data_IF_268025838275
#
_entry.id   IF_268025838275
#
_cell.length_a   1.000
_cell.length_b   1.000
_cell.length_c   1.000
_cell.angle_alpha   90.00
_cell.angle_beta   90.00
_cell.angle_gamma   90.00
#
_symmetry.space_group_name_H-M   'P 1'
#
loop_
_entity.id
_entity.type
_entity.pdbx_description
1 polymer ?
#
# COMPACT_ATOMS: atom_id res chain seq x y z
N UNK A 1 4.90 0.52 38.84
CA UNK A 1 4.98 -0.78 38.45
C UNK A 1 4.85 0.10 36.75
N UNK A 2 5.72 -0.73 35.93
CA UNK A 2 5.83 -0.28 34.64
C UNK A 2 4.42 -0.86 33.85
N UNK A 3 3.55 0.02 33.34
CA UNK A 3 2.14 -0.64 32.76
C UNK A 3 2.79 -0.88 31.53
N UNK A 4 2.82 -2.26 30.75
CA UNK A 4 3.18 -2.81 29.94
C UNK A 4 2.14 -1.34 28.98
N UNK A 5 3.01 -1.04 27.70
CA UNK A 5 2.28 -0.25 26.60
C UNK A 5 2.44 -1.14 25.17
N UNK A 6 1.73 -1.69 24.83
CA UNK A 6 1.22 -1.90 23.36
C UNK A 6 1.83 -0.78 22.41
N UNK A 7 2.54 -1.62 21.41
CA UNK A 7 2.60 -1.00 20.09
C UNK A 7 1.65 -1.48 18.99
N UNK A 8 1.76 -0.20 18.46
CA UNK A 8 0.29 0.06 17.63
C UNK A 8 1.03 0.08 16.08
N UNK A 9 0.60 -0.12 14.98
CA UNK A 9 0.60 0.09 13.16
C UNK A 9 -0.16 1.25 13.32
N UNK A 10 0.64 2.77 13.09
CA UNK A 10 -0.50 3.85 12.63
C UNK A 10 -0.58 3.96 11.31
N UNK A 11 0.50 3.51 10.85
CA UNK A 11 0.36 3.80 9.13
C UNK A 11 1.52 2.81 8.87
N UNK A 12 0.53 2.19 7.18
CA UNK A 12 1.56 1.02 6.63
C UNK A 12 1.62 1.44 5.03
N UNK A 13 2.65 1.62 4.40
CA UNK A 13 2.57 1.48 3.10
C UNK A 13 3.54 1.05 2.48
N UNK A 14 3.36 0.00 1.35
CA UNK A 14 4.22 -0.63 0.05
C UNK A 14 4.08 -0.81 -1.15
N UNK A 15 4.56 -0.85 -1.81
CA UNK A 15 4.64 -1.15 -3.54
C UNK A 15 4.93 -2.24 -3.62
N UNK A 16 4.50 -3.04 -5.25
CA UNK A 16 4.71 -4.15 -5.53
C UNK A 16 4.48 -4.08 -7.28
N UNK A 17 5.20 -5.01 -7.81
CA UNK A 17 4.61 -5.05 -8.96
C UNK A 17 3.45 -5.67 -9.21
N UNK A 18 2.16 -5.29 -10.11
CA UNK A 18 1.34 -5.88 -10.64
C UNK A 18 0.93 -7.16 -10.70
N UNK A 19 2.25 -7.88 -11.37
CA UNK A 19 2.24 -8.52 -11.70
C UNK A 19 2.32 -10.16 -10.68
N UNK A 20 2.85 -9.84 -9.32
CA UNK A 20 2.94 -10.67 -7.85
C UNK A 20 1.83 -11.22 -8.23
N UNK A 21 0.19 -10.37 -8.60
CA UNK A 21 -0.97 -11.01 -8.34
C UNK A 21 -1.28 -12.59 -9.26
N UNK A 22 -0.22 -12.81 -9.57
CA UNK A 22 -0.57 -14.15 -10.58
C UNK A 22 -0.27 -15.37 -9.50
N UNK A 23 0.24 -15.24 -8.40
CA UNK A 23 0.69 -15.93 -7.17
C UNK A 23 -0.39 -16.00 -5.87
N UNK A 24 -0.95 -15.11 -5.99
CA UNK A 24 -1.91 -14.43 -4.93
C UNK A 24 -2.78 -16.26 -4.68
N UNK A 25 -3.25 -16.85 -5.23
CA UNK A 25 -3.67 -18.17 -5.32
C UNK A 25 -2.92 -19.40 -4.94
N UNK A 26 -1.64 -18.96 -5.09
CA UNK A 26 -0.56 -20.27 -4.38
C UNK A 26 -0.50 -20.18 -3.35
N UNK A 27 -0.79 -18.76 -2.03
CA UNK A 27 -0.71 -18.72 -0.74
C UNK A 27 -1.22 -19.75 0.10
N UNK A 28 -0.37 -20.98 1.09
CA UNK A 28 -1.00 -21.79 1.74
C UNK A 28 -0.51 -21.26 2.93
N UNK A 29 -1.98 -21.15 3.43
CA UNK A 29 -2.60 -21.26 4.84
C UNK A 29 -3.96 -21.58 5.24
N UNK A 30 -3.88 -21.85 6.48
CA UNK A 30 -5.02 -22.50 6.74
C UNK A 30 -6.43 -21.41 6.41
N UNK A 31 -7.60 -21.82 6.05
CA UNK A 31 -8.09 -20.65 5.77
C UNK A 31 -8.64 -19.70 4.51
N UNK A 32 -7.12 -19.88 3.59
CA UNK A 32 -6.96 -19.72 2.63
C UNK A 32 -8.14 -20.04 1.35
N UNK A 33 -9.19 -19.45 0.69
CA UNK A 33 -9.66 -19.95 -0.17
C UNK A 33 -9.01 -19.16 -1.56
N UNK A 34 -8.54 -20.32 -2.28
CA UNK A 34 -8.11 -20.04 -3.15
C UNK A 34 -8.46 -19.79 -4.86
N UNK A 35 -9.90 -20.31 -4.49
CA UNK A 35 -11.11 -20.37 -5.27
C UNK A 35 -11.79 -18.97 -5.64
N UNK A 36 -11.17 -18.01 -4.86
CA UNK A 36 -11.70 -16.57 -5.08
C UNK A 36 -10.92 -15.77 -5.76
N UNK A 37 -9.91 -16.62 -6.56
CA UNK A 37 -9.04 -15.58 -7.80
C UNK A 37 -9.79 -16.15 -8.68
N UNK A 38 -10.11 -15.36 -9.62
CA UNK A 38 -10.28 -15.44 -11.32
C UNK A 38 -8.94 -16.30 -11.74
N UNK A 39 -9.25 -17.07 -12.70
CA UNK A 39 -8.53 -17.55 -13.29
C UNK A 39 -7.24 -16.58 -14.29
N UNK A 40 -5.97 -16.80 -14.62
CA UNK A 40 -5.27 -15.97 -15.54
C UNK A 40 -6.16 -16.28 -16.74
N UNK A 41 -6.29 -15.25 -18.19
CA UNK A 41 -6.29 -15.27 -19.03
C UNK A 41 -5.11 -16.36 -19.77
N UNK A 42 -5.57 -17.16 -20.94
CA UNK A 42 -4.68 -17.91 -21.73
C UNK A 42 -4.27 -17.69 -23.33
N UNK A 43 -3.34 -17.18 -23.62
CA UNK A 43 -2.69 -16.36 -24.28
C UNK A 43 -3.34 -17.48 -25.50
N UNK A 44 -2.89 -19.06 -25.46
CA UNK A 44 -3.72 -19.92 -26.64
C UNK A 44 -4.90 -19.72 -26.87
N UNK A 45 -6.01 -18.79 -26.56
CA UNK A 45 -7.19 -18.90 -26.57
C UNK A 45 -8.10 -17.02 -28.01
N UNK A 46 -6.09 -16.92 -28.30
CA UNK A 46 -6.31 -15.85 -29.14
C UNK A 46 -5.42 -16.34 -30.58
N UNK A 47 -4.80 -17.33 -30.47
CA UNK A 47 -4.36 -17.97 -31.06
C UNK A 47 -5.00 -18.74 -32.41
N UNK A 48 -6.47 -18.76 -32.92
CA UNK A 48 -7.20 -19.45 -33.19
C UNK A 48 -7.17 -18.28 -34.49
N UNK A 49 -7.13 -19.46 -35.80
CA UNK A 49 -7.39 -19.11 -37.16
C UNK A 49 -6.36 -18.36 -37.99
N UNK A 50 -5.66 -19.86 -39.04
CA UNK A 50 -4.88 -19.14 -40.01
C UNK A 50 -4.91 -19.78 -41.54
N UNK A 51 -4.72 -21.17 -40.76
CA UNK A 51 -4.24 -22.23 -41.77
C UNK A 51 -5.58 -23.36 -42.77
N UNK A 52 -6.55 -22.98 -41.81
CA UNK A 52 -7.43 -24.19 -42.48
C UNK A 52 -8.51 -23.52 -43.32
N UNK A 53 -8.64 -22.33 -43.60
CA UNK A 53 -9.88 -21.28 -44.12
C UNK A 53 -9.40 -20.77 -45.88
N UNK A 54 -8.17 -20.62 -46.34
CA UNK A 54 -8.29 -20.46 -47.47
C UNK A 54 -7.81 -21.45 -48.66
N UNK A 55 -8.13 -22.45 -48.27
CA UNK A 55 -8.55 -23.36 -49.40
C UNK A 55 -9.98 -23.98 -49.83
N UNK A 56 -10.60 -22.75 -50.30
CA UNK A 56 -11.73 -22.74 -50.82
C UNK A 56 -11.86 -22.66 -52.28
N UNK A 57 -11.93 -23.47 -52.93
CA UNK A 57 -11.60 -23.90 -54.48
C UNK A 57 -11.58 -22.45 -55.73
N UNK A 58 -10.75 -22.53 -56.26
CA UNK A 58 -10.99 -22.03 -57.88
C UNK A 58 -11.85 -20.75 -58.19
N UNK A 59 -10.80 -19.56 -57.97
CA UNK A 59 -10.47 -18.42 -58.60
C UNK A 59 -9.22 -18.07 -58.26
N UNK A 60 -7.96 -17.81 -59.79
CA UNK A 60 -6.93 -17.40 -59.40
C UNK A 60 -7.19 -15.62 -59.75
N UNK A 61 -7.22 -15.36 -57.84
CA UNK A 61 -7.01 -13.81 -57.51
C UNK A 61 -5.16 -13.65 -57.85
N UNK A 62 -4.82 -12.89 -58.36
CA UNK A 62 -3.68 -12.08 -57.89
C UNK A 62 -2.48 -12.78 -56.48
N UNK A 63 -1.90 -13.33 -56.64
CA UNK A 63 -1.66 -13.31 -54.82
C UNK A 63 -1.00 -12.29 -54.28
N UNK A 64 -1.58 -11.56 -52.97
CA UNK A 64 -1.00 -10.34 -52.21
C UNK A 64 0.68 -10.48 -52.54
N UNK A 65 0.38 -8.67 -52.53
CA UNK A 65 2.25 -8.62 -52.48
C UNK A 65 2.91 -9.07 -50.94
N UNK A 66 3.52 -9.24 -51.29
CA UNK A 66 4.31 -10.18 -49.81
C UNK A 66 4.22 -9.13 -48.65
N UNK A 67 4.12 -7.72 -48.95
CA UNK A 67 4.40 -7.09 -48.10
C UNK A 67 3.07 -6.49 -47.26
N UNK A 68 2.34 -6.47 -48.09
CA UNK A 68 0.38 -6.34 -47.45
C UNK A 68 0.68 -7.50 -46.69
N UNK A 69 0.79 -8.68 -47.06
CA UNK A 69 0.30 -10.23 -46.32
C UNK A 69 1.18 -10.12 -45.02
N UNK A 70 2.78 -9.59 -44.87
CA UNK A 70 3.28 -9.21 -43.98
C UNK A 70 2.79 -8.35 -42.47
N UNK A 71 2.27 -6.98 -43.61
CA UNK A 71 1.73 -6.18 -42.85
C UNK A 71 0.91 -6.03 -41.97
N UNK A 72 -0.31 -6.93 -42.27
CA UNK A 72 -1.55 -7.52 -41.88
C UNK A 72 -1.26 -8.39 -41.21
N UNK A 73 -0.57 -9.64 -40.93
CA UNK A 73 -0.10 -10.51 -40.24
C UNK A 73 0.62 -10.14 -38.84
N UNK A 74 1.43 -8.58 -38.84
CA UNK A 74 1.92 -8.01 -37.48
C UNK A 74 0.53 -7.01 -37.32
N UNK A 75 -0.43 -6.66 -37.84
CA UNK A 75 -1.25 -5.82 -37.18
C UNK A 75 -2.37 -6.85 -36.33
N UNK A 76 -2.93 -7.81 -37.25
CA UNK A 76 -3.47 -8.87 -36.38
C UNK A 76 -2.88 -9.41 -35.10
N UNK A 77 -1.60 -9.99 -34.78
CA UNK A 77 -0.60 -10.08 -34.23
C UNK A 77 -0.43 -9.02 -33.04
N UNK A 78 -0.37 -7.72 -33.36
CA UNK A 78 -0.70 -6.90 -32.22
C UNK A 78 -1.89 -6.63 -31.74
N UNK A 79 -2.75 -6.49 -32.61
CA UNK A 79 -4.55 -6.77 -32.00
C UNK A 79 -4.14 -7.89 -30.89
N UNK A 80 -4.21 -9.40 -31.24
CA UNK A 80 -4.22 -10.07 -30.29
C UNK A 80 -3.34 -9.95 -29.05
N UNK A 81 -2.41 -9.60 -29.04
CA UNK A 81 -1.06 -9.37 -27.68
C UNK A 81 -1.61 -8.19 -27.06
N UNK A 82 -2.36 -6.88 -27.85
CA UNK A 82 -2.86 -5.95 -26.79
C UNK A 82 -4.69 -6.18 -26.16
N UNK A 83 -5.55 -7.20 -26.97
CA UNK A 83 -6.12 -7.55 -26.43
C UNK A 83 -6.37 -8.38 -25.43
N UNK A 84 -5.04 -9.86 -25.46
CA UNK A 84 -4.67 -10.30 -24.30
C UNK A 84 -4.09 -9.80 -22.85
N UNK A 85 -3.36 -8.81 -22.90
CA UNK A 85 -2.81 -7.74 -22.12
C UNK A 85 -4.23 -6.69 -21.72
N UNK A 86 -4.63 -6.56 -22.14
CA UNK A 86 -6.13 -5.76 -21.48
C UNK A 86 -7.00 -7.07 -20.36
N UNK A 87 -7.22 -7.95 -20.72
CA UNK A 87 -7.74 -9.01 -20.34
C UNK A 87 -7.09 -9.50 -19.38
N UNK A 88 -5.33 -9.08 -19.30
CA UNK A 88 -4.52 -9.97 -18.03
C UNK A 88 -4.38 -8.79 -16.97
N UNK A 89 -4.23 -7.95 -17.61
CA UNK A 89 -4.41 -6.37 -16.69
C UNK A 89 -5.84 -6.45 -15.67
N UNK A 90 -6.87 -6.49 -16.44
CA UNK A 90 -8.21 -6.66 -15.84
C UNK A 90 -8.41 -8.00 -14.69
N UNK A 91 -7.68 -8.72 -15.09
CA UNK A 91 -7.58 -10.26 -14.51
C UNK A 91 -7.00 -9.78 -12.94
N UNK A 92 -5.52 -9.13 -12.71
CA UNK A 92 -4.46 -8.91 -12.03
C UNK A 92 -4.95 -7.88 -11.05
N UNK A 93 -5.74 -6.41 -11.46
CA UNK A 93 -6.60 -5.57 -10.99
C UNK A 93 -8.00 -6.73 -9.93
N UNK A 94 -8.61 -7.36 -10.71
CA UNK A 94 -9.43 -8.02 -10.10
C UNK A 94 -9.21 -8.79 -8.56
N UNK A 95 -7.77 -9.16 -9.05
CA UNK A 95 -7.18 -10.43 -8.21
C UNK A 95 -6.65 -9.39 -6.67
N UNK A 96 -5.88 -8.31 -7.31
CA UNK A 96 -5.82 -7.64 -6.42
C UNK A 96 -6.63 -6.71 -5.55
N UNK A 97 -8.27 -6.45 -6.23
CA UNK A 97 -8.98 -5.85 -5.01
C UNK A 97 -9.30 -7.23 -4.15
N UNK A 98 -9.23 -8.16 -4.19
CA UNK A 98 -10.14 -8.95 -3.91
C UNK A 98 -9.05 -10.26 -2.34
N UNK A 99 -7.23 -9.73 -2.93
CA UNK A 99 -6.19 -9.88 -2.25
C UNK A 99 -6.24 -8.68 -1.17
N UNK A 100 -6.42 -7.55 -1.52
CA UNK A 100 -6.73 -6.04 -0.47
C UNK A 100 -8.04 -6.49 0.60
N UNK A 101 -9.14 -6.88 0.08
CA UNK A 101 -10.26 -7.55 0.99
C UNK A 101 -9.65 -8.63 1.83
N UNK A 102 -9.11 -9.62 0.99
CA UNK A 102 -8.81 -11.07 1.82
C UNK A 102 -7.69 -10.59 2.73
N UNK A 103 -7.02 -9.95 2.59
CA UNK A 103 -5.51 -9.77 3.87
C UNK A 103 -6.16 -8.50 4.78
N UNK A 104 -6.50 -7.78 4.12
CA UNK A 104 -6.60 -6.56 4.92
C UNK A 104 -8.20 -5.71 5.76
N UNK A 105 -8.84 -6.79 4.87
CA UNK A 105 -10.56 -6.15 5.18
C UNK A 105 -11.14 -5.32 4.82
N UNK A 106 -10.23 -4.62 3.76
CA UNK A 106 -10.89 -3.57 3.07
C UNK A 106 -11.26 -3.70 2.12
N UNK A 107 -12.21 -2.78 1.38
CA UNK A 107 -12.86 -2.90 -0.23
C UNK A 107 -12.26 -1.67 -0.64
N UNK A 108 -11.77 -1.96 -2.07
CA UNK A 108 -11.05 -0.98 -3.02
C UNK A 108 -12.32 -0.44 -3.75
N UNK A 109 -12.49 0.92 -3.73
CA UNK A 109 -13.36 2.00 -4.64
C UNK A 109 -13.38 1.72 -5.87
N UNK A 110 -14.09 2.65 -6.78
CA UNK A 110 -13.87 3.06 -7.79
C UNK A 110 -13.07 3.72 -8.23
N UNK A 111 -12.71 3.81 -9.35
CA UNK A 111 -11.30 4.39 -9.96
C UNK A 111 -11.67 5.73 -9.63
N UNK A 112 -10.73 6.54 -9.46
CA UNK A 112 -10.51 8.54 -9.13
C UNK A 112 -10.38 9.19 -10.53
N UNK A 113 -10.03 8.05 -11.88
CA UNK A 113 -9.86 9.08 -12.38
C UNK A 113 -8.07 9.94 -12.66
N UNK A 114 -8.05 9.75 -10.93
CA UNK A 114 -6.49 10.77 -11.14
C UNK A 114 -5.93 9.65 -9.66
N UNK A 115 -4.73 10.01 -10.42
CA UNK A 115 -3.08 9.14 -9.26
C UNK A 115 -2.82 10.14 -8.64
N UNK A 116 -1.46 9.63 -8.73
CA UNK A 116 -0.43 10.88 -7.43
C UNK A 116 1.24 9.44 -7.33
N UNK A 117 2.09 10.40 -6.93
CA UNK A 117 3.09 9.57 -6.10
C UNK A 117 3.92 8.71 -8.40
N UNK A 118 3.33 9.53 -8.77
CA UNK A 118 3.80 8.97 -10.50
C UNK A 118 2.82 7.67 -11.00
N UNK A 119 1.31 7.65 -10.24
CA UNK A 119 1.12 6.54 -10.70
C UNK A 119 -0.27 7.54 -11.24
N UNK A 120 -1.21 6.74 -12.33
CA UNK A 120 -1.46 7.42 -13.40
C UNK A 120 -3.04 7.62 -12.73
N UNK A 121 -3.43 6.14 -12.09
CA UNK A 121 -4.77 6.14 -11.41
C UNK A 121 -5.10 5.95 -9.84
N UNK A 122 -6.19 6.10 -9.48
CA UNK A 122 -6.18 5.76 -7.77
C UNK A 122 -7.49 5.41 -7.02
N UNK A 123 -8.07 4.85 -6.15
CA UNK A 123 -9.26 4.45 -5.73
C UNK A 123 -9.00 4.64 -4.23
N UNK A 124 -10.10 5.28 -3.15
CA UNK A 124 -10.39 5.00 -2.21
C UNK A 124 -9.90 3.39 -1.46
N UNK A 125 -9.59 2.88 0.00
CA UNK A 125 -9.93 1.80 0.81
C UNK A 125 -11.18 2.34 1.66
N UNK A 126 -12.04 1.25 1.38
CA UNK A 126 -12.94 1.51 2.75
C UNK A 126 -13.29 0.24 3.84
N UNK A 127 -14.23 0.65 4.64
CA UNK A 127 -14.23 -0.38 5.89
C UNK A 127 -15.34 -1.88 4.93
N UNK A 128 -15.57 -2.94 5.72
CA UNK A 128 -15.73 -4.03 4.69
C UNK A 128 -17.56 -3.61 4.83
N UNK A 129 -18.01 -2.48 5.63
CA UNK A 129 -19.52 -2.41 5.37
C UNK A 129 -19.95 -1.10 4.49
N UNK A 130 -18.98 -0.80 3.76
CA UNK A 130 -19.21 0.67 2.93
C UNK A 130 -19.66 1.92 3.40
N UNK A 131 -19.09 1.96 4.69
CA UNK A 131 -19.47 3.52 5.16
C UNK A 131 -18.24 4.52 4.30
N UNK A 132 -18.83 5.66 4.55
CA UNK A 132 -18.21 6.47 3.94
C UNK A 132 -16.59 7.05 4.76
N UNK A 133 -16.16 5.78 5.61
CA UNK A 133 -14.62 6.28 6.38
C UNK A 133 -13.81 5.71 5.12
N UNK A 134 -13.19 6.65 4.89
CA UNK A 134 -12.17 6.18 4.18
C UNK A 134 -10.68 5.75 4.98
N UNK A 135 -10.46 4.83 4.78
CA UNK A 135 -9.20 4.34 5.38
C UNK A 135 -7.67 4.17 4.83
N UNK A 136 -8.00 4.42 3.54
CA UNK A 136 -6.60 4.31 2.81
C UNK A 136 -6.78 4.87 1.29
N UNK A 137 -5.74 4.62 0.47
CA UNK A 137 -5.82 4.69 -0.74
C UNK A 137 -4.80 3.81 -1.44
N UNK A 138 -4.90 3.14 -2.88
CA UNK A 138 -4.56 2.77 -3.40
C UNK A 138 -4.37 3.25 -5.00
N UNK A 139 -3.43 2.74 -5.68
CA UNK A 139 -2.85 3.65 -6.83
C UNK A 139 -1.97 2.36 -7.65
N UNK A 140 -2.32 2.79 -8.52
CA UNK A 140 -1.74 2.21 -10.31
C UNK A 140 -2.03 2.76 -11.43
N UNK A 141 -0.66 1.96 -12.54
CA UNK A 141 -0.99 2.55 -14.16
C UNK A 141 0.22 2.77 -13.73
N UNK A 142 1.00 3.43 -14.74
CA UNK A 142 2.46 3.91 -14.88
C UNK A 142 3.72 3.09 -13.78
N UNK A 143 4.64 3.79 -13.08
CA UNK A 143 5.42 3.18 -12.50
C UNK A 143 5.98 2.10 -12.61
N UNK A 144 6.47 1.25 -13.81
CA UNK A 144 7.02 0.00 -14.20
C UNK A 144 5.90 -0.96 -13.77
N UNK A 145 4.06 -0.53 -14.32
CA UNK A 145 3.47 -1.26 -13.77
C UNK A 145 3.22 -2.03 -12.73
N UNK A 146 3.40 -1.49 -11.62
CA UNK A 146 3.47 -1.62 -10.28
C UNK A 146 2.08 -0.55 -9.47
N UNK A 147 1.92 -1.00 -8.23
CA UNK A 147 0.36 -0.71 -7.29
C UNK A 147 1.56 -0.15 -6.21
N UNK A 148 0.94 0.88 -5.24
CA UNK A 148 1.22 1.31 -4.29
C UNK A 148 -0.16 1.30 -3.43
N UNK A 149 0.37 1.06 -2.18
CA UNK A 149 -0.85 0.99 -0.87
C UNK A 149 -0.59 1.58 0.28
N UNK A 150 -1.21 2.60 0.71
CA UNK A 150 -1.52 3.29 2.12
C UNK A 150 -2.43 2.97 2.79
N UNK A 151 -2.62 3.12 4.07
CA UNK A 151 -3.14 2.60 5.07
C UNK A 151 -3.15 3.70 6.46
N UNK A 152 -3.70 4.98 6.56
CA UNK A 152 -3.78 6.03 7.65
C UNK A 152 -4.01 4.98 9.25
N UNK A 153 -3.75 5.44 10.29
CA UNK A 153 -4.25 5.14 11.52
C UNK A 153 -5.48 4.26 11.99
N UNK A 154 -6.69 5.10 11.13
CA UNK A 154 -7.82 4.85 11.25
C UNK A 154 -8.26 3.44 10.71
N UNK A 155 -7.23 3.31 9.36
CA UNK A 155 -7.58 2.08 8.67
C UNK A 155 -6.75 0.47 8.70
N UNK A 156 -4.73 1.16 9.91
CA UNK A 156 -4.63 -0.10 10.49
C UNK A 156 -5.17 -0.39 11.67
N UNK A 157 -5.89 0.43 12.29
CA UNK A 157 -6.88 -0.10 13.65
C UNK A 157 -7.58 -1.14 13.16
N UNK A 158 -8.32 -0.92 12.00
CA UNK A 158 -9.80 -1.53 11.38
C UNK A 158 -8.93 -2.92 10.95
N UNK A 159 -7.79 -2.68 10.04
CA UNK A 159 -6.94 -3.92 9.37
C UNK A 159 -6.66 -5.44 10.84
N UNK A 160 -5.48 -4.23 11.61
CA UNK A 160 -5.14 -5.24 13.32
C UNK A 160 -6.27 -5.86 14.02
N UNK A 161 -7.73 -5.58 13.91
CA UNK A 161 -8.89 -5.78 14.21
C UNK A 161 -9.49 -7.42 13.84
N UNK A 162 -9.04 -7.66 12.50
CA UNK A 162 -9.23 -8.46 12.02
C UNK A 162 -8.08 -9.26 11.28
N UNK A 163 -6.79 -9.27 11.56
CA UNK A 163 -5.76 -9.60 11.17
C UNK A 163 -4.57 -9.53 12.12
N UNK A 164 -3.49 -10.37 12.16
CA UNK A 164 -2.55 -9.90 12.88
C UNK A 164 -1.11 -9.09 11.59
N UNK A 165 0.03 -8.50 12.75
CA UNK A 165 0.93 -8.60 11.64
C UNK A 165 2.14 -9.44 11.18
N UNK A 166 2.01 -10.25 12.07
CA UNK A 166 2.83 -11.81 11.55
C UNK A 166 1.73 -12.40 9.90
N UNK A 167 0.54 -12.37 10.14
CA UNK A 167 -0.31 -13.04 9.15
C UNK A 167 0.41 -12.03 7.74
N UNK A 168 -0.08 -10.36 7.75
CA UNK A 168 0.81 -9.73 6.93
C UNK A 168 1.64 -9.45 6.43
N UNK A 169 2.97 -9.70 7.25
CA UNK A 169 4.09 -10.01 7.08
C UNK A 169 4.41 -11.49 5.71
N UNK A 170 3.60 -12.81 6.14
CA UNK A 170 4.09 -13.63 5.52
C UNK A 170 3.15 -13.54 4.33
N UNK A 171 2.25 -12.98 4.03
CA UNK A 171 1.44 -12.22 3.05
C UNK A 171 2.51 -11.52 1.61
N UNK A 172 2.92 -10.65 2.33
CA UNK A 172 4.00 -9.40 2.14
C UNK A 172 5.65 -10.56 1.46
N UNK A 173 5.84 -11.10 2.31
CA UNK A 173 7.02 -12.04 1.81
C UNK A 173 6.63 -13.11 0.85
N UNK A 174 5.55 -13.73 0.69
CA UNK A 174 5.05 -14.60 -0.73
C UNK A 174 4.81 -13.96 -2.12
N UNK A 175 4.45 -12.61 -1.97
CA UNK A 175 4.11 -11.78 -2.98
C UNK A 175 5.59 -11.18 -3.22
N UNK A 176 6.57 -11.58 -2.70
CA UNK A 176 7.89 -10.82 -2.88
C UNK A 176 8.25 -9.63 -2.62
N UNK A 177 7.69 -9.35 -1.85
CA UNK A 177 7.23 -7.58 -1.22
C UNK A 177 8.20 -7.47 -0.52
N UNK A 178 9.36 -7.15 -0.26
CA UNK A 178 10.81 -7.19 0.20
C UNK A 178 10.92 -5.90 1.11
N UNK A 179 10.25 -4.40 1.21
CA UNK A 179 10.42 -3.49 1.62
C UNK A 179 8.83 -2.84 1.55
N UNK A 180 8.71 -2.28 2.93
CA UNK A 180 7.65 -1.64 3.20
C UNK A 180 7.97 -0.10 2.50
N UNK A 181 7.35 1.24 2.16
CA UNK A 181 7.40 2.72 1.79
C UNK A 181 7.77 3.34 2.70
N UNK A 182 6.40 2.96 4.10
CA UNK A 182 6.41 3.57 5.19
C UNK A 182 5.83 2.62 6.24
N UNK A 183 6.40 2.36 7.29
CA UNK A 183 5.20 2.13 8.49
C UNK A 183 5.73 3.29 10.00
N UNK A 184 5.22 3.43 10.14
CA UNK A 184 4.74 4.34 11.75
C UNK A 184 4.44 3.39 12.56
N UNK A 185 4.98 3.13 13.61
CA UNK A 185 5.09 2.78 14.99
C UNK A 185 4.70 3.50 15.86
N UNK A 186 3.41 3.56 17.00
CA UNK A 186 2.57 4.41 18.32
C UNK A 186 2.83 3.52 18.97
N UNK A 187 2.73 4.19 20.45
CA UNK A 187 2.78 4.09 21.52
C UNK A 187 1.66 5.24 22.18
N UNK A 188 0.97 4.44 22.80
CA UNK A 188 -0.40 5.71 23.96
C UNK A 188 0.31 5.67 24.76
N UNK A 189 0.23 6.97 25.96
CA UNK A 189 0.72 7.27 26.89
C UNK A 189 -0.08 7.74 28.11
N UNK A 190 -1.29 7.21 28.62
CA UNK A 190 -2.30 7.72 29.50
C UNK A 190 -1.70 8.05 30.72
N UNK A 191 -0.64 8.17 31.49
CA UNK A 191 -0.35 7.99 32.65
C UNK A 191 0.68 9.65 32.82
N UNK A 192 0.89 10.05 31.58
CA UNK A 192 1.53 11.22 31.47
C UNK A 192 2.77 10.87 31.80
N UNK A 193 3.66 9.90 31.76
CA UNK A 193 5.17 9.70 31.75
C UNK A 193 5.89 10.33 30.39
N UNK A 194 5.48 9.98 29.36
CA UNK A 194 6.12 9.99 28.39
C UNK A 194 5.57 11.29 27.50
N UNK A 195 5.37 12.23 28.10
CA UNK A 195 4.76 13.80 27.42
C UNK A 195 5.87 14.70 26.71
N UNK A 196 5.73 15.51 26.03
CA UNK A 196 6.93 16.81 25.40
C UNK A 196 7.82 16.86 26.29
N UNK A 197 7.64 17.06 27.50
CA UNK A 197 8.73 18.03 28.06
C UNK A 197 9.75 16.60 28.29
N UNK A 198 9.10 15.09 28.31
CA UNK A 198 9.92 14.35 28.74
C UNK A 198 11.19 13.90 27.38
N UNK A 199 10.02 13.95 26.14
CA UNK A 199 11.22 13.61 25.00
C UNK A 199 11.96 14.73 24.47
N UNK A 200 11.47 16.50 25.67
CA UNK A 200 12.67 17.33 24.93
C UNK A 200 14.17 16.76 26.10
N UNK A 201 13.84 16.35 27.46
CA UNK A 201 14.74 15.81 28.06
C UNK A 201 15.23 14.29 27.04
N UNK A 202 14.68 13.29 27.01
CA UNK A 202 15.22 12.40 26.05
C UNK A 202 16.10 12.90 24.85
N UNK A 203 15.89 13.83 24.43
CA UNK A 203 16.68 14.13 22.97
C UNK A 203 17.89 15.09 23.56
N UNK A 204 17.98 15.85 24.86
CA UNK A 204 19.57 16.12 25.16
C UNK A 204 20.00 15.20 25.83
N UNK A 205 19.55 13.64 26.34
CA UNK A 205 20.34 12.95 26.42
C UNK A 205 20.41 11.94 25.27
N UNK A 206 20.14 12.29 24.15
CA UNK A 206 20.72 11.48 22.70
C UNK A 206 20.23 10.58 22.52
N UNK A 207 18.57 9.77 23.34
CA UNK A 207 18.37 8.95 23.38
C UNK A 207 17.24 8.63 22.08
N UNK A 208 16.97 10.13 20.78
CA UNK A 208 16.72 9.18 19.63
C UNK A 208 18.07 9.40 18.27
N UNK A 209 19.30 9.36 19.04
CA UNK A 209 20.60 9.57 17.72
C UNK A 209 21.11 8.57 18.03
N UNK A 210 20.91 7.93 16.97
CA UNK A 210 22.00 6.10 16.57
C UNK A 210 23.51 6.00 16.37
N UNK A 211 24.29 7.50 16.75
CA UNK A 211 25.54 7.38 17.55
C UNK A 211 26.29 7.64 16.02
N UNK A 212 25.58 7.68 14.99
CA UNK A 212 26.41 7.73 13.31
C UNK A 212 25.36 9.14 12.51
N UNK A 213 26.59 10.23 12.55
CA UNK A 213 26.36 11.41 11.65
C UNK A 213 25.67 12.86 12.45
N UNK A 214 25.21 13.51 11.73
CA UNK A 214 24.85 14.81 12.34
C UNK A 214 23.68 14.57 13.52
N UNK A 215 23.77 15.30 14.43
CA UNK A 215 22.39 14.90 15.26
C UNK A 215 21.30 15.56 14.57
N UNK A 216 19.86 14.59 14.77
CA UNK A 216 18.59 14.78 14.35
C UNK A 216 17.92 16.15 14.92
N UNK A 217 17.48 16.96 13.58
CA UNK A 217 17.06 18.19 13.90
C UNK A 217 15.22 18.13 14.81
N UNK A 218 16.08 19.42 16.03
CA UNK A 218 14.56 19.09 16.92
C UNK A 218 13.56 20.25 16.57
N UNK A 219 12.40 19.38 16.50
CA UNK A 219 11.18 20.58 16.62
C UNK A 219 10.04 21.03 17.55
N UNK A 220 9.92 21.81 17.71
CA UNK A 220 8.53 22.42 18.87
C UNK A 220 7.58 22.51 17.88
N UNK A 221 6.46 22.17 18.27
CA UNK A 221 5.07 23.47 17.95
C UNK A 221 4.02 22.93 19.23
N UNK A 222 4.14 24.15 19.33
CA UNK A 222 2.61 24.61 19.90
C UNK A 222 1.42 25.88 19.75
N UNK A 223 0.18 25.23 19.79
CA UNK A 223 -0.57 26.24 19.60
C UNK A 223 -1.35 26.56 21.31
N UNK A 224 -1.81 28.06 21.33
CA UNK A 224 -2.30 28.37 22.56
C UNK A 224 -3.65 29.07 22.19
N UNK A 225 -5.13 28.88 22.70
CA UNK A 225 -6.10 29.39 22.51
C UNK A 225 -5.98 31.13 23.17
N UNK A 226 -6.99 31.72 23.47
CA UNK A 226 -7.18 32.69 23.97
C UNK A 226 -7.72 32.95 25.63
N UNK A 227 -7.85 31.71 25.95
CA UNK A 227 -7.77 31.31 27.72
C UNK A 227 -6.57 31.09 27.76
N UNK A 228 -5.27 30.84 27.34
CA UNK A 228 -4.07 30.23 27.82
C UNK A 228 -4.03 28.72 27.89
N UNK A 229 -4.83 28.10 27.59
CA UNK A 229 -4.78 26.82 27.45
C UNK A 229 -4.27 26.16 26.06
N UNK A 230 -3.37 24.94 25.75
CA UNK A 230 -2.82 24.64 24.76
C UNK A 230 -4.21 23.76 23.64
N UNK A 231 -3.84 24.42 22.98
CA UNK A 231 -4.81 23.61 21.58
C UNK A 231 -3.66 22.14 20.68
N UNK A 232 -2.42 22.50 21.23
CA UNK A 232 -1.79 21.73 20.16
C UNK A 232 -0.03 21.64 21.07
N UNK A 233 -0.14 20.44 20.96
CA UNK A 233 1.75 20.75 21.91
C UNK A 233 2.19 19.21 21.40
N UNK A 234 3.85 19.00 20.87
CA UNK A 234 4.19 18.39 19.88
C UNK A 234 5.65 18.85 19.46
N UNK A 235 6.69 17.51 19.81
CA UNK A 235 8.01 17.99 19.61
C UNK A 235 8.34 16.55 18.19
N UNK A 236 9.04 16.93 17.58
CA UNK A 236 9.26 16.07 16.54
C UNK A 236 11.13 16.40 16.74
N UNK A 237 11.63 14.56 16.39
CA UNK A 237 13.17 14.28 15.79
C UNK A 237 13.30 13.56 14.62
N UNK A 238 14.36 14.92 14.03
CA UNK A 238 14.37 14.36 12.70
C UNK A 238 13.73 15.58 11.82
N UNK A 239 13.03 15.02 10.55
CA UNK A 239 12.83 15.02 9.24
C UNK A 239 11.62 14.45 8.68
N UNK A 240 10.73 14.97 7.68
CA UNK A 240 9.67 13.90 7.05
C UNK A 240 10.81 13.30 6.05
N UNK A 241 11.87 13.90 5.54
CA UNK A 241 12.73 13.17 4.61
C UNK A 241 13.39 12.09 5.17
N UNK A 242 14.04 11.79 6.54
CA UNK A 242 14.76 10.87 7.36
C UNK A 242 14.20 9.37 7.00
N UNK A 243 15.31 8.81 7.29
CA UNK A 243 14.54 7.50 7.58
C UNK A 243 13.89 6.99 8.80
N UNK A 244 14.32 7.61 9.47
CA UNK A 244 13.32 7.91 11.23
C UNK A 244 13.15 9.29 11.36
N UNK A 245 11.67 9.32 11.99
CA UNK A 245 10.95 10.78 12.03
C UNK A 245 9.96 10.84 13.28
N UNK A 246 10.64 11.19 14.58
CA UNK A 246 10.02 10.75 15.30
C UNK A 246 8.95 11.95 15.93
N UNK A 247 8.06 11.62 16.24
CA UNK A 247 6.40 12.71 17.12
C UNK A 247 6.54 12.41 18.43
N UNK A 248 6.67 13.17 19.15
CA UNK A 248 5.77 12.86 20.43
C UNK A 248 5.29 13.88 20.95
N UNK A 249 3.73 13.81 20.87
CA UNK A 249 2.28 14.69 20.93
C UNK A 249 1.20 14.79 22.27
N UNK A 250 0.87 15.65 22.31
CA UNK A 250 -0.86 15.46 23.34
C UNK A 250 -1.58 14.52 21.97
N UNK A 251 -1.63 13.44 22.45
CA UNK A 251 -3.01 13.28 21.75
C UNK A 251 -4.73 13.48 22.19
N UNK A 252 -4.47 13.70 23.20
CA UNK A 252 -6.02 14.00 23.90
C UNK A 252 -6.46 15.63 23.46
N UNK A 253 -5.69 16.26 23.41
CA UNK A 253 -5.89 17.95 22.61
C UNK A 253 -6.16 17.57 21.01
N UNK A 254 -5.08 16.64 20.15
CA UNK A 254 -5.47 16.66 18.70
C UNK A 254 -6.82 15.64 18.51
N UNK A 255 -7.25 15.11 19.21
CA UNK A 255 -8.34 14.14 18.77
C UNK A 255 -9.59 14.86 19.71
N UNK A 256 -9.36 16.20 20.80
CA UNK A 256 -10.58 17.07 21.18
C UNK A 256 -10.73 16.34 21.89
N UNK A 257 -10.50 15.53 22.79
CA UNK A 257 -10.89 15.30 23.96
C UNK A 257 -10.64 15.03 25.25
N UNK A 258 -10.95 15.17 26.45
CA UNK A 258 -10.09 15.46 27.85
C UNK A 258 -9.30 14.22 28.50
N UNK A 259 -8.53 14.28 29.25
CA UNK A 259 -7.66 13.67 29.83
C UNK A 259 -6.15 13.41 29.70
N UNK A 260 -5.43 12.77 30.00
CA UNK A 260 -4.13 12.70 30.12
C UNK A 260 -3.80 11.53 28.54
N UNK A 261 -3.55 11.79 27.50
CA UNK A 261 -3.25 11.01 26.49
C UNK A 261 -2.22 11.72 25.47
N UNK A 262 -0.81 11.14 25.38
CA UNK A 262 0.50 11.59 25.18
C UNK A 262 0.54 10.04 24.34
N UNK A 263 1.23 10.53 22.91
CA UNK A 263 1.55 9.83 21.46
C UNK A 263 2.56 9.50 21.46
N UNK A 264 3.45 8.86 21.48
CA UNK A 264 5.07 8.58 20.54
C UNK A 264 4.65 7.78 18.81
N UNK A 265 5.46 8.59 18.27
CA UNK A 265 5.01 7.98 16.90
C UNK A 265 6.57 7.60 16.34
N UNK A 266 7.03 7.06 15.64
CA UNK A 266 8.54 6.72 14.54
C UNK A 266 7.95 6.29 13.74
N UNK A 267 7.45 7.09 12.73
CA UNK A 267 7.91 7.16 11.07
C UNK A 267 8.95 6.43 10.30
N UNK A 268 9.27 5.27 9.94
CA UNK A 268 9.81 4.33 9.16
C UNK A 268 9.80 4.58 8.00
N UNK A 269 10.74 4.88 7.20
CA UNK A 269 10.98 5.06 5.72
C UNK A 269 11.81 4.00 5.18
N UNK A 270 11.31 3.26 3.98
CA UNK A 270 11.58 2.38 3.44
C UNK A 270 12.43 1.53 3.66
N UNK A 271 11.80 0.90 4.36
CA UNK A 271 11.59 -0.52 5.81
C UNK A 271 12.24 -1.44 5.17
N UNK A 272 13.08 -2.17 5.41
CA UNK A 272 13.15 -3.59 4.54
C UNK A 272 13.08 -4.68 5.73
N UNK A 273 12.03 -5.58 5.17
CA UNK A 273 11.47 -6.88 5.81
C UNK A 273 12.70 -8.28 5.77
N UNK A 274 13.85 -7.94 5.57
CA UNK A 274 14.42 -9.10 5.61
C UNK A 274 15.20 -9.14 7.33
N UNK A 275 14.81 -8.92 8.11
CA UNK A 275 15.29 -9.17 9.53
C UNK A 275 14.18 -9.80 10.55
N UNK A 276 13.23 -10.32 9.74
CA UNK A 276 12.36 -11.39 10.86
C UNK A 276 12.53 -12.72 9.91
#
# INVERSE_FOLDING_TARGET
MMTDRSVLIDYLAFSAPLSCMKDVHTFQEKGHEWRKYEFLPSYRHYEHSRFTETVSGNDYEALPDSYEVFSSSIEDINRKAERYNKELLSCLHSRLRRFIAAVFGLFVGPARGTGGFAYQDSAVLYSENGGYEHFGMIYWGGNNGTFYVQIGGKGCTHVMSGTTPEKIYKWLKHLDITSLKRLDLATDDYDGVFTCHYALSAYKDDAFYGGMGPKLKLGIADEIDAAGCYTKEIVTVGSRQSRVYWRVYNKALEQNVSGTWYRSEAELKVYQLRYF
#
